data_IF_423012904457
#
_entry.id   IF_423012904457
#
_cell.length_a   1.000
_cell.length_b   1.000
_cell.length_c   1.000
_cell.angle_alpha   90.00
_cell.angle_beta   90.00
_cell.angle_gamma   90.00
#
_symmetry.space_group_name_H-M   'P 1'
#
loop_
_entity.id
_entity.type
_entity.pdbx_description
1 polymer ?
#
# COMPACT_ATOMS: atom_id res chain seq x y z
N UNK A 1 4.48 16.66 8.02
CA UNK A 1 3.56 15.37 8.28
C UNK A 1 2.56 15.78 7.03
N UNK A 2 2.41 14.93 6.41
CA UNK A 2 1.61 15.40 5.31
C UNK A 2 0.38 14.43 5.12
N UNK A 3 -0.64 14.61 5.53
CA UNK A 3 -1.79 13.68 5.60
C UNK A 3 -2.86 13.46 4.61
N UNK A 4 -3.37 12.26 4.57
CA UNK A 4 -4.43 12.06 3.64
C UNK A 4 -6.02 11.97 4.69
N UNK A 5 -7.37 12.53 4.38
CA UNK A 5 -8.40 11.89 4.91
C UNK A 5 -9.29 10.94 4.21
N UNK A 6 -9.59 9.81 4.28
CA UNK A 6 -10.21 8.81 3.44
C UNK A 6 -11.63 8.94 4.69
N UNK A 7 -12.54 9.12 4.70
CA UNK A 7 -13.48 9.05 5.31
C UNK A 7 -13.30 9.10 6.83
N UNK A 8 -12.67 10.34 6.70
CA UNK A 8 -12.84 10.82 8.25
C UNK A 8 -11.38 9.38 8.75
N UNK A 9 -10.72 9.40 8.37
CA UNK A 9 -9.98 8.55 8.52
C UNK A 9 -8.37 9.28 8.30
N UNK A 10 -7.80 9.90 8.90
CA UNK A 10 -6.74 10.25 9.04
C UNK A 10 -5.14 8.99 8.80
N UNK A 11 -5.33 9.45 7.53
CA UNK A 11 -3.49 8.69 7.04
C UNK A 11 -2.60 9.68 7.09
N UNK A 12 -1.54 9.75 7.67
CA UNK A 12 -0.09 10.10 7.82
C UNK A 12 0.90 9.52 7.70
N UNK A 13 2.20 10.20 6.76
CA UNK A 13 3.39 9.60 6.38
C UNK A 13 4.19 10.83 6.03
N UNK A 14 5.67 10.13 6.44
CA UNK A 14 6.16 11.39 5.83
C UNK A 14 6.84 10.76 4.41
N UNK A 15 6.91 9.77 4.01
CA UNK A 15 7.18 9.45 2.38
C UNK A 15 6.24 7.83 1.87
N UNK A 16 6.20 8.12 1.11
CA UNK A 16 5.15 6.71 0.70
C UNK A 16 5.65 6.28 -0.87
N UNK A 17 6.52 5.44 -1.11
CA UNK A 17 7.18 4.49 -1.86
C UNK A 17 6.92 3.39 -2.58
N UNK A 18 6.35 2.71 -3.89
CA UNK A 18 6.11 1.38 -4.16
C UNK A 18 7.27 1.31 -5.12
N UNK A 19 7.55 0.02 -5.12
CA UNK A 19 8.43 -0.26 -6.26
C UNK A 19 8.23 -1.70 -6.99
N UNK A 20 8.12 -2.16 -8.49
CA UNK A 20 7.74 -3.22 -8.76
C UNK A 20 8.70 -3.65 -9.91
N UNK A 21 8.52 -4.90 -9.75
CA UNK A 21 9.45 -5.36 -11.17
C UNK A 21 9.05 -7.08 -11.17
N UNK A 22 9.06 -6.82 -12.78
CA UNK A 22 8.54 -7.84 -13.17
C UNK A 22 9.71 -8.77 -13.52
N UNK A 23 9.63 -10.14 -14.30
CA UNK A 23 10.61 -11.02 -14.28
C UNK A 23 10.10 -11.70 -15.68
N UNK A 24 11.09 -12.05 -16.46
CA UNK A 24 9.72 -13.25 -17.34
C UNK A 24 10.37 -14.51 -17.32
N UNK A 25 9.47 -15.27 -17.02
CA UNK A 25 9.44 -17.04 -16.77
C UNK A 25 9.98 -16.51 -14.76
N UNK A 26 9.46 -15.93 -14.32
CA UNK A 26 9.32 -15.84 -12.88
C UNK A 26 8.49 -15.32 -12.26
N UNK A 27 7.90 -15.43 -10.67
CA UNK A 27 7.09 -13.99 -10.04
C UNK A 27 8.13 -13.38 -10.09
N UNK A 28 7.37 -11.94 -10.37
CA UNK A 28 8.03 -10.98 -10.36
C UNK A 28 8.33 -10.83 -8.90
N UNK A 29 9.09 -8.95 -8.10
CA UNK A 29 9.08 -8.42 -7.08
C UNK A 29 8.54 -7.32 -6.67
N UNK A 30 7.74 -7.25 -5.34
CA UNK A 30 7.35 -5.80 -5.05
C UNK A 30 8.28 -5.21 -3.85
N UNK A 31 8.11 -3.85 -3.38
CA UNK A 31 8.64 -3.51 -2.26
C UNK A 31 8.25 -2.01 -2.08
N UNK A 32 7.50 -1.80 -0.85
CA UNK A 32 7.19 -0.54 -0.34
C UNK A 32 8.22 -0.29 0.64
N UNK A 33 8.80 1.44 0.91
CA UNK A 33 9.25 2.10 1.76
C UNK A 33 7.93 3.50 2.20
N UNK A 34 8.16 3.12 3.40
CA UNK A 34 6.89 3.81 4.16
C UNK A 34 7.29 4.72 5.81
N UNK A 35 7.32 6.10 5.79
CA UNK A 35 8.50 6.34 6.70
C UNK A 35 7.21 7.08 7.60
N UNK A 36 7.45 7.26 9.26
CA UNK A 36 6.62 7.30 9.95
C UNK A 36 4.92 7.04 9.52
N UNK A 37 3.92 5.94 9.27
CA UNK A 37 3.02 5.73 9.30
C UNK A 37 2.22 5.90 10.59
N UNK A 38 1.01 6.76 10.36
CA UNK A 38 0.04 6.77 11.53
C UNK A 38 -1.03 6.92 10.84
N UNK A 39 -1.79 6.21 11.58
CA UNK A 39 -3.53 6.03 11.59
C UNK A 39 -3.97 6.67 12.42
N UNK A 40 -5.32 8.02 12.29
CA UNK A 40 -5.38 8.67 13.18
C UNK A 40 -4.59 9.43 14.12
N UNK A 41 -3.55 9.70 13.98
CA UNK A 41 -2.22 9.73 14.96
C UNK A 41 -1.44 8.83 15.95
N UNK A 42 -1.92 7.50 15.58
CA UNK A 42 -1.44 6.62 16.60
C UNK A 42 -0.31 5.77 15.06
N UNK A 43 0.87 5.68 15.44
CA UNK A 43 2.06 5.18 14.74
C UNK A 43 1.11 4.06 14.67
N UNK A 44 1.95 3.29 13.35
CA UNK A 44 1.68 1.68 12.62
C UNK A 44 3.11 1.46 12.36
N UNK A 45 3.59 0.48 13.25
CA UNK A 45 4.97 -0.38 12.76
C UNK A 45 4.44 -1.27 11.27
N UNK A 46 5.56 -0.53 10.45
CA UNK A 46 5.69 -1.62 8.80
C UNK A 46 6.37 -2.90 9.21
N UNK A 47 6.02 -4.14 9.16
CA UNK A 47 6.60 -4.71 9.60
C UNK A 47 7.73 -5.15 8.67
N UNK A 48 7.44 -4.60 7.17
CA UNK A 48 8.18 -5.62 5.68
C UNK A 48 7.56 -6.67 4.97
N UNK A 49 6.56 -7.30 5.76
CA UNK A 49 5.82 -8.58 5.31
C UNK A 49 5.03 -7.41 3.67
N UNK A 50 4.72 -8.39 2.69
CA UNK A 50 3.88 -8.11 1.84
C UNK A 50 2.40 -8.25 2.44
N UNK A 51 1.50 -7.24 2.20
CA UNK A 51 0.05 -7.14 2.30
C UNK A 51 -0.06 -7.00 4.29
N UNK A 52 0.55 -6.63 4.65
CA UNK A 52 0.12 -6.53 6.14
C UNK A 52 -1.35 -5.42 6.38
N UNK A 53 -1.87 -6.24 7.02
CA UNK A 53 -3.68 -5.11 6.87
C UNK A 53 -3.59 -5.00 8.44
N UNK A 54 -4.48 -3.93 7.69
CA UNK A 54 -4.52 -3.08 9.52
C UNK A 54 -6.39 -2.85 9.43
N UNK A 55 -7.01 -2.79 10.07
CA UNK A 55 -8.00 -2.71 10.45
C UNK A 55 -8.82 -1.17 10.59
N UNK A 56 -9.68 -0.77 10.33
CA UNK A 56 -10.04 0.49 10.75
C UNK A 56 -11.23 0.77 10.46
N UNK A 57 -12.01 1.63 11.26
CA UNK A 57 -13.53 2.13 11.49
C UNK A 57 -14.31 1.77 10.03
N UNK A 58 -15.17 0.72 9.34
CA UNK A 58 -15.79 0.58 8.21
C UNK A 58 -15.15 0.17 7.04
N UNK A 59 -13.34 -0.18 7.63
CA UNK A 59 -12.85 -0.79 6.50
C UNK A 59 -11.32 -1.41 6.49
N UNK A 60 -10.71 -1.42 5.79
CA UNK A 60 -9.14 -2.06 6.38
C UNK A 60 -7.90 -0.92 5.33
N UNK A 61 -6.65 -0.76 6.05
CA UNK A 61 -5.53 -0.54 5.34
C UNK A 61 -4.66 -1.65 4.98
N UNK A 62 -4.22 -2.02 3.75
CA UNK A 62 -3.70 -2.71 3.56
C UNK A 62 -2.51 -2.08 2.86
N UNK A 63 -0.93 -2.63 3.74
CA UNK A 63 0.31 -1.85 4.36
C UNK A 63 0.90 -2.96 2.79
N UNK A 64 2.03 -2.46 2.13
CA UNK A 64 2.79 -3.27 1.25
C UNK A 64 1.96 -4.29 -0.14
N UNK A 65 0.50 -3.97 -0.43
CA UNK A 65 0.09 -4.45 -1.11
C UNK A 65 0.36 -4.99 -2.22
N UNK A 66 0.77 -6.63 -2.49
CA UNK A 66 1.40 -7.01 -3.60
C UNK A 66 0.62 -7.59 -4.20
N UNK A 67 0.38 -7.54 -5.58
CA UNK A 67 -0.13 -8.66 -6.61
C UNK A 67 0.58 -8.92 -7.37
N UNK A 68 1.13 -9.82 -7.12
CA UNK A 68 2.79 -10.59 -8.16
C UNK A 68 1.72 -11.71 -9.25
N UNK A 69 2.30 -11.63 -10.42
CA UNK A 69 1.90 -12.75 -12.10
C UNK A 69 3.04 -12.88 -12.35
N UNK A 70 3.17 -14.02 -13.17
CA UNK A 70 4.12 -14.33 -14.11
C UNK A 70 4.50 -13.14 -15.30
N UNK A 71 3.80 -12.25 -15.52
CA UNK A 71 4.19 -11.18 -16.57
C UNK A 71 3.82 -10.40 -15.90
N UNK A 72 3.58 -9.69 -14.43
CA UNK A 72 3.00 -8.52 -13.97
C UNK A 72 3.33 -8.35 -12.46
N UNK A 73 3.46 -7.14 -12.14
CA UNK A 73 4.09 -6.90 -10.53
C UNK A 73 2.96 -5.58 -10.48
N UNK A 74 2.33 -5.60 -9.58
CA UNK A 74 1.58 -4.47 -9.23
C UNK A 74 1.90 -4.18 -7.58
N UNK A 75 2.29 -3.11 -7.02
CA UNK A 75 2.72 -2.77 -5.54
C UNK A 75 1.71 -1.45 -5.32
N UNK A 76 0.78 -1.47 -4.08
CA UNK A 76 0.22 -0.48 -3.52
C UNK A 76 0.96 -0.30 -2.11
N UNK A 77 1.83 0.94 -2.13
CA UNK A 77 2.87 1.16 -0.39
C UNK A 77 1.30 1.53 0.57
N UNK A 78 0.30 1.87 0.12
CA UNK A 78 -0.57 2.07 0.81
C UNK A 78 -2.03 1.94 0.06
N UNK A 79 -2.92 0.91 0.00
CA UNK A 79 -4.27 0.47 -0.17
C UNK A 79 -5.46 1.24 0.62
N UNK A 80 -6.37 2.15 0.87
CA UNK A 80 -7.14 2.18 2.23
C UNK A 80 -8.43 1.98 1.34
N UNK A 81 -9.30 0.94 2.03
CA UNK A 81 -10.38 0.54 1.40
C UNK A 81 -11.63 0.96 2.49
N UNK A 82 -12.68 2.03 2.40
CA UNK A 82 -13.75 1.95 3.27
C UNK A 82 -14.75 1.36 2.88
N UNK A 83 -15.73 0.25 3.09
CA UNK A 83 -16.55 -0.12 2.22
C UNK A 83 -17.63 0.66 1.57
N UNK A 84 -17.98 0.65 0.98
CA UNK A 84 -19.31 1.56 0.20
C UNK A 84 -18.92 3.39 0.67
N UNK A 85 -18.02 3.73 0.83
CA UNK A 85 -17.54 5.04 0.75
C UNK A 85 -16.50 5.28 -0.15
N UNK A 86 -15.28 4.89 -0.19
CA UNK A 86 -13.98 5.38 -0.33
C UNK A 86 -12.85 3.92 -1.31
N UNK A 87 -12.04 3.96 -1.60
CA UNK A 87 -10.97 2.96 -2.23
C UNK A 87 -9.96 3.87 -2.91
N UNK A 88 -8.77 4.33 -1.87
CA UNK A 88 -8.24 5.12 -2.59
C UNK A 88 -6.06 4.23 -2.11
N UNK A 89 -5.72 4.67 -2.98
CA UNK A 89 -4.31 4.23 -2.87
C UNK A 89 -3.45 5.15 -2.87
N UNK A 90 -2.60 5.08 -2.44
CA UNK A 90 -1.03 5.88 -2.29
C UNK A 90 0.15 5.17 -2.23
N UNK A 91 0.67 6.01 -3.65
CA UNK A 91 2.31 5.18 -3.85
C UNK A 91 1.85 3.95 -4.24
N UNK A 92 1.56 4.10 -5.90
CA UNK A 92 1.43 2.48 -6.84
C UNK A 92 3.01 2.23 -7.65
N UNK A 93 2.66 1.15 -8.17
CA UNK A 93 3.91 0.48 -8.93
C UNK A 93 3.55 -0.67 -9.70
N UNK A 94 3.64 -0.12 -10.86
CA UNK A 94 3.08 -1.48 -12.06
C UNK A 94 4.68 -1.69 -12.73
N UNK A 95 4.83 -2.67 -13.17
CA UNK A 95 5.92 -3.36 -13.75
C UNK A 95 5.03 -4.41 -14.48
N UNK A 96 5.36 -4.64 -15.91
CA UNK A 96 4.94 -5.82 -16.39
C UNK A 96 5.90 -6.31 -17.76
N UNK A 97 5.58 -7.47 -18.47
CA UNK A 97 6.01 -7.76 -20.03
C UNK A 97 5.34 -8.21 -20.60
N UNK A 98 5.35 -7.57 -21.73
CA UNK A 98 4.25 -8.04 -22.80
C UNK A 98 5.56 -8.34 -24.15
#
# INVERSE_FOLDING_TARGET
MAAVSVAGTAIGADSVMARALAILGSAGAGTSNIANLSINGVPIPVTGDPNQTIYIPGGLVVIDEQQTSATSTVVNALHVTVYGVADVVIGSATAGIY
#
